data_IF_975820320727
#
_entry.id   IF_975820320727
#
_cell.length_a   1.000
_cell.length_b   1.000
_cell.length_c   1.000
_cell.angle_alpha   90.00
_cell.angle_beta   90.00
_cell.angle_gamma   90.00
#
_symmetry.space_group_name_H-M   'P 1'
#
loop_
_entity.id
_entity.type
_entity.pdbx_description
1 polymer ?
#
# COMPACT_ATOMS: atom_id res chain seq x y z
N UNK A 1 -45.95 7.24 -21.43
CA UNK A 1 -44.52 6.08 -21.49
C UNK A 1 -43.34 6.63 -22.35
N UNK A 2 -43.56 6.80 -24.20
CA UNK A 2 -42.22 7.44 -24.40
C UNK A 2 -42.00 8.43 -23.95
N UNK A 3 -42.08 9.37 -23.06
CA UNK A 3 -41.50 10.66 -22.73
C UNK A 3 -40.50 10.06 -22.02
N UNK A 4 -40.60 9.00 -21.37
CA UNK A 4 -40.10 8.57 -19.74
C UNK A 4 -38.94 7.81 -20.27
N UNK A 5 -39.33 7.15 -21.79
CA UNK A 5 -38.01 6.31 -22.38
C UNK A 5 -37.39 7.04 -22.83
N UNK A 6 -37.44 8.27 -23.11
CA UNK A 6 -36.26 9.51 -23.93
C UNK A 6 -35.25 9.97 -22.76
N UNK A 7 -36.67 10.65 -21.65
CA UNK A 7 -35.53 11.27 -20.81
C UNK A 7 -34.32 10.05 -20.00
N UNK A 8 -34.55 8.75 -19.61
CA UNK A 8 -33.69 7.14 -19.73
C UNK A 8 -32.59 7.10 -20.48
N UNK A 9 -33.36 7.30 -22.14
CA UNK A 9 -31.99 7.10 -22.68
C UNK A 9 -30.59 8.27 -22.95
N UNK A 10 -31.28 9.43 -22.74
CA UNK A 10 -30.62 10.86 -22.27
C UNK A 10 -29.72 10.98 -21.13
N UNK A 11 -29.97 10.32 -20.12
CA UNK A 11 -29.50 10.24 -18.81
C UNK A 11 -28.37 9.12 -18.77
N UNK A 12 -28.24 7.82 -19.58
CA UNK A 12 -27.08 7.05 -20.44
C UNK A 12 -26.34 7.30 -20.96
N UNK A 13 -26.73 8.37 -21.93
CA UNK A 13 -26.01 8.92 -23.39
C UNK A 13 -25.12 9.72 -22.23
N UNK A 14 -25.51 10.80 -21.70
CA UNK A 14 -24.72 11.60 -20.67
C UNK A 14 -23.65 10.67 -19.65
N UNK A 15 -24.49 9.80 -19.05
CA UNK A 15 -22.98 8.87 -17.90
C UNK A 15 -22.09 8.06 -18.90
N UNK A 16 -21.99 7.73 -19.92
CA UNK A 16 -21.36 7.53 -20.82
C UNK A 16 -20.36 8.01 -21.51
N UNK A 17 -20.95 9.03 -21.60
CA UNK A 17 -20.18 10.75 -22.21
C UNK A 17 -18.70 11.33 -21.25
N UNK A 18 -19.65 11.29 -20.18
CA UNK A 18 -18.70 11.80 -19.55
C UNK A 18 -17.67 10.59 -18.63
N UNK A 19 -17.93 9.11 -18.80
CA UNK A 19 -17.07 8.16 -18.58
C UNK A 19 -16.04 7.96 -19.77
N UNK A 20 -16.04 8.54 -20.95
CA UNK A 20 -15.50 8.70 -21.69
C UNK A 20 -14.13 9.64 -22.01
N UNK A 21 -14.50 10.87 -21.09
CA UNK A 21 -13.91 12.03 -21.17
C UNK A 21 -13.00 11.46 -20.02
N UNK A 22 -13.22 11.67 -19.04
CA UNK A 22 -12.68 10.99 -18.02
C UNK A 22 -10.89 10.00 -18.29
N UNK A 23 -11.48 8.77 -19.00
CA UNK A 23 -10.46 7.79 -19.26
C UNK A 23 -9.55 8.69 -20.47
N UNK A 24 -9.97 9.42 -21.52
CA UNK A 24 -8.95 10.52 -21.87
C UNK A 24 -8.21 11.23 -21.63
N UNK A 25 -9.08 12.09 -20.24
CA UNK A 25 -7.88 12.89 -19.75
C UNK A 25 -6.68 12.44 -18.52
N UNK A 26 -7.10 11.07 -18.19
CA UNK A 26 -6.33 10.34 -17.80
C UNK A 26 -5.21 9.79 -18.72
N UNK A 27 -5.60 9.24 -20.10
CA UNK A 27 -4.31 9.09 -20.72
C UNK A 27 -3.51 10.15 -21.48
N UNK A 28 -4.16 11.18 -21.53
CA UNK A 28 -3.83 12.68 -22.01
C UNK A 28 -2.30 13.31 -20.87
N UNK A 29 -2.78 12.88 -19.90
CA UNK A 29 -1.68 13.10 -18.49
C UNK A 29 -0.84 12.13 -18.21
N UNK A 30 -1.16 11.02 -18.66
CA UNK A 30 -0.07 9.94 -18.46
C UNK A 30 1.08 9.69 -19.78
N UNK A 31 0.33 9.80 -20.40
CA UNK A 31 1.24 9.69 -21.99
C UNK A 31 2.49 11.01 -22.23
N UNK A 32 1.64 11.67 -21.79
CA UNK A 32 3.19 13.02 -21.70
C UNK A 32 4.02 12.62 -20.49
N UNK A 33 4.04 11.93 -19.82
CA UNK A 33 5.14 11.64 -18.75
C UNK A 33 6.22 10.53 -19.16
N UNK A 34 7.03 10.65 -19.06
CA UNK A 34 8.67 9.99 -19.21
C UNK A 34 8.71 9.31 -18.10
N UNK A 35 7.74 8.18 -17.72
CA UNK A 35 7.62 7.57 -16.49
C UNK A 35 6.57 5.83 -17.11
N UNK A 36 7.02 5.04 -16.45
CA UNK A 36 5.59 3.79 -16.36
C UNK A 36 4.71 4.48 -15.56
N UNK A 37 3.74 4.85 -16.44
CA UNK A 37 2.11 5.13 -15.18
C UNK A 37 1.40 3.94 -15.16
N UNK A 38 1.09 3.46 -14.49
CA UNK A 38 -0.29 2.77 -14.02
C UNK A 38 -1.36 3.01 -13.18
N UNK A 39 -2.66 3.29 -14.02
CA UNK A 39 -3.55 3.46 -13.24
C UNK A 39 -4.73 2.51 -13.60
N UNK A 40 -5.34 2.18 -12.09
CA UNK A 40 -6.68 1.94 -12.12
C UNK A 40 -7.57 2.54 -11.58
N UNK A 41 -9.14 2.73 -11.82
CA UNK A 41 -10.27 3.00 -11.14
C UNK A 41 -11.31 2.44 -11.58
N UNK A 42 -11.54 2.29 -9.83
CA UNK A 42 -13.02 1.57 -9.64
C UNK A 42 -13.87 2.58 -8.92
N UNK A 43 -15.25 2.31 -9.61
CA UNK A 43 -16.24 2.61 -8.78
C UNK A 43 -16.73 1.82 -7.96
N UNK A 44 -16.99 2.73 -6.41
CA UNK A 44 -17.81 1.93 -5.64
C UNK A 44 -19.57 2.02 -5.63
N UNK A 45 -19.71 3.61 -5.74
CA UNK A 45 -20.93 3.63 -5.89
C UNK A 45 -21.77 3.57 -7.44
N UNK A 46 -21.05 3.31 -8.54
CA UNK A 46 -21.53 3.12 -9.67
C UNK A 46 -20.25 2.54 -10.40
N UNK A 47 -21.22 1.99 -11.75
CA UNK A 47 -20.44 1.10 -12.75
C UNK A 47 -19.23 1.40 -13.42
N UNK A 48 -18.40 1.97 -12.95
CA UNK A 48 -17.08 2.26 -13.74
C UNK A 48 -15.94 1.90 -13.50
N UNK A 49 -15.34 1.11 -14.37
CA UNK A 49 -13.87 0.70 -14.12
C UNK A 49 -12.86 0.94 -15.02
N UNK A 50 -12.12 1.50 -14.61
CA UNK A 50 -10.76 2.24 -15.76
C UNK A 50 -9.50 1.53 -15.73
N UNK A 51 -9.04 0.91 -16.22
CA UNK A 51 -7.28 0.31 -16.31
C UNK A 51 -6.51 1.06 -17.64
N UNK A 52 -5.42 1.29 -17.56
CA UNK A 52 -4.63 1.89 -18.71
C UNK A 52 -3.61 0.49 -18.79
N UNK A 53 -3.25 0.68 -20.29
CA UNK A 53 -2.30 -0.45 -20.66
C UNK A 53 -1.15 -1.12 -19.71
N UNK A 54 -0.69 -0.02 -18.74
CA UNK A 54 0.34 -0.47 -17.78
C UNK A 54 -0.62 -1.06 -16.22
N UNK A 55 -1.53 -1.25 -16.23
CA UNK A 55 -2.24 -1.43 -14.86
C UNK A 55 -2.10 -2.69 -14.33
N UNK A 56 -1.47 -3.86 -15.28
CA UNK A 56 -1.11 -5.41 -14.90
C UNK A 56 0.61 -5.41 -14.75
N UNK A 57 1.34 -3.95 -14.75
CA UNK A 57 2.45 -4.24 -14.91
C UNK A 57 2.44 -4.37 -13.55
N UNK A 58 3.95 -5.20 -12.93
CA UNK A 58 4.53 -5.27 -11.82
C UNK A 58 5.31 -3.70 -11.21
N UNK A 59 5.15 -3.10 -10.16
CA UNK A 59 5.53 -2.14 -9.87
C UNK A 59 5.85 -1.96 -8.67
N UNK A 60 7.41 -1.47 -8.13
CA UNK A 60 7.73 -1.63 -6.79
C UNK A 60 6.93 -0.68 -5.97
N UNK A 61 6.65 -1.36 -4.46
CA UNK A 61 5.98 -0.45 -4.15
C UNK A 61 6.57 0.60 -3.24
N UNK A 62 7.57 0.33 -2.93
CA UNK A 62 8.53 1.41 -2.20
C UNK A 62 7.57 1.24 -0.83
N UNK A 63 7.83 2.64 0.07
CA UNK A 63 7.01 2.62 1.16
C UNK A 63 5.18 2.48 1.13
N UNK A 64 4.60 1.72 -0.06
CA UNK A 64 3.60 1.55 -0.32
C UNK A 64 3.11 -0.06 1.03
N UNK A 65 4.29 -0.40 0.44
CA UNK A 65 4.07 -2.23 1.29
C UNK A 65 3.82 -1.68 2.97
N UNK A 66 4.15 -0.73 3.67
CA UNK A 66 3.77 -0.41 5.09
C UNK A 66 2.40 -0.37 5.48
N UNK A 67 2.00 0.22 4.62
CA UNK A 67 -0.09 -0.22 4.57
C UNK A 67 -0.71 -1.68 4.87
N UNK A 68 -0.19 -2.22 4.13
CA UNK A 68 0.08 -3.94 3.70
C UNK A 68 0.27 -4.41 5.27
N UNK A 69 1.45 -4.11 5.62
CA UNK A 69 2.06 -4.84 6.86
C UNK A 69 1.18 -4.24 8.16
N UNK A 70 0.62 -3.19 8.04
CA UNK A 70 -0.15 -2.53 9.13
C UNK A 70 -1.66 -2.99 8.88
N UNK A 71 -2.16 -3.46 7.86
CA UNK A 71 -3.24 -4.29 7.54
C UNK A 71 -3.41 -5.61 8.56
N UNK A 72 -2.36 -6.29 8.21
CA UNK A 72 -1.65 -7.46 8.71
C UNK A 72 -1.85 -7.61 9.64
N UNK A 73 -1.07 -6.62 10.55
CA UNK A 73 -0.97 -6.39 12.19
C UNK A 73 -2.58 -6.29 12.73
N UNK A 74 -3.31 -5.37 12.42
CA UNK A 74 -4.56 -5.40 12.30
C UNK A 74 -5.66 -6.17 12.11
N UNK A 75 -5.40 -7.23 11.24
CA UNK A 75 -6.44 -8.54 11.43
C UNK A 75 -5.51 -9.56 12.45
N UNK A 76 -4.13 -9.55 12.94
CA UNK A 76 -3.88 -10.35 14.01
C UNK A 76 -4.97 -9.23 15.11
N UNK A 77 -4.76 -7.89 15.56
CA UNK A 77 -5.47 -7.39 16.47
C UNK A 77 -6.96 -7.98 16.74
N UNK A 78 -7.82 -8.08 15.16
CA UNK A 78 -9.12 -8.55 14.96
C UNK A 78 -9.30 -10.08 15.45
N UNK A 79 -7.87 -10.90 15.07
CA UNK A 79 -8.66 -12.16 15.81
C UNK A 79 -7.88 -12.01 17.45
N UNK A 80 -7.44 -11.00 18.23
CA UNK A 80 -7.48 -11.52 19.35
C UNK A 80 -5.89 -11.59 19.67
N UNK A 81 -5.39 -12.16 18.90
CA UNK A 81 -3.97 -12.29 19.09
C UNK A 81 -2.40 -11.20 19.29
N UNK A 82 -2.86 -10.13 19.17
CA UNK A 82 -2.49 -8.63 19.37
C UNK A 82 -3.60 -7.75 19.76
N UNK A 83 -2.87 -6.88 21.26
CA UNK A 83 -3.42 -5.78 21.18
C UNK A 83 -2.68 -4.43 20.53
N UNK A 84 -3.19 -3.46 20.23
CA UNK A 84 -2.86 -2.21 19.77
C UNK A 84 -2.04 -1.27 21.40
N UNK A 85 -2.55 -1.59 22.26
CA UNK A 85 -1.87 -0.94 23.67
C UNK A 85 -0.44 -2.08 23.83
N UNK A 86 -0.45 -3.04 23.33
CA UNK A 86 0.80 -3.95 23.51
C UNK A 86 2.16 -3.10 23.15
N UNK A 87 2.72 -3.10 24.37
CA UNK A 87 3.97 -2.87 24.35
C UNK A 87 5.49 -3.12 22.81
N UNK A 88 5.76 -3.20 22.39
CA UNK A 88 7.12 -4.03 21.76
C UNK A 88 8.35 -3.19 21.92
N UNK A 89 9.49 -4.30 22.40
CA UNK A 89 10.85 -3.47 22.55
C UNK A 89 11.80 -3.24 21.55
N UNK A 90 12.15 -2.28 21.52
CA UNK A 90 12.85 -1.62 20.42
C UNK A 90 14.70 -1.35 20.44
N UNK A 91 15.00 -2.59 19.95
CA UNK A 91 16.87 -2.69 20.18
C UNK A 91 17.54 -1.18 20.17
N UNK A 92 18.60 -1.26 20.18
CA UNK A 92 19.64 -0.40 19.52
C UNK A 92 19.99 -0.97 18.24
N UNK A 93 20.07 -1.96 18.05
CA UNK A 93 20.71 -2.51 17.25
C UNK A 93 19.45 -2.78 15.74
N UNK A 94 18.47 -2.32 16.19
CA UNK A 94 17.65 -2.17 15.13
C UNK A 94 17.03 -0.74 14.56
N UNK A 95 17.68 0.27 14.97
CA UNK A 95 18.20 2.15 14.84
C UNK A 95 18.97 1.73 13.68
N UNK A 96 18.39 1.30 12.50
CA UNK A 96 19.26 1.56 11.41
C UNK A 96 19.94 2.41 10.98
N UNK A 97 21.21 2.68 10.25
CA UNK A 97 21.71 3.87 10.53
C UNK A 97 21.25 4.00 8.55
N UNK A 98 21.13 5.49 8.44
CA UNK A 98 21.32 5.77 6.89
C UNK A 98 20.21 5.61 6.27
N UNK A 99 18.88 4.98 7.17
CA UNK A 99 17.38 5.33 6.91
C UNK A 99 16.72 6.33 7.00
N UNK A 100 15.77 6.52 6.58
CA UNK A 100 14.41 7.28 6.65
C UNK A 100 13.54 6.83 8.82
N UNK A 101 14.05 7.35 9.62
CA UNK A 101 13.15 6.97 10.77
C UNK A 101 13.43 8.43 11.71
N UNK A 102 12.04 9.01 11.90
CA UNK A 102 11.50 9.82 13.15
C UNK A 102 11.49 8.85 14.15
N UNK A 103 11.47 7.93 14.40
CA UNK A 103 11.82 6.88 15.38
C UNK A 103 13.10 7.21 16.13
N UNK A 104 13.63 6.48 15.39
CA UNK A 104 15.44 6.87 15.76
C UNK A 104 15.78 8.04 15.73
N UNK A 105 15.82 8.70 15.33
CA UNK A 105 15.80 10.30 15.62
C UNK A 105 15.48 11.23 17.21
N UNK A 106 14.25 10.67 17.41
CA UNK A 106 13.74 11.12 18.55
C UNK A 106 14.30 9.94 19.63
N UNK A 107 14.67 8.80 19.27
CA UNK A 107 15.21 7.57 20.50
C UNK A 107 16.73 7.34 19.84
N UNK A 108 17.66 7.93 20.04
CA UNK A 108 19.13 7.63 19.36
C UNK A 108 19.55 6.80 19.68
N UNK A 109 19.74 6.63 21.42
CA UNK A 109 20.35 5.49 22.53
C UNK A 109 19.77 3.93 22.17
N UNK A 110 18.23 4.07 21.43
CA UNK A 110 17.52 2.61 21.28
C UNK A 110 17.56 2.17 22.52
N UNK A 111 16.46 0.84 22.61
CA UNK A 111 16.21 -0.18 24.21
C UNK A 111 14.97 0.91 24.62
N UNK A 112 13.84 1.27 24.32
CA UNK A 112 12.57 1.63 24.79
C UNK A 112 11.63 0.42 24.18
N UNK A 113 10.31 0.84 24.58
CA UNK A 113 9.31 0.20 24.22
C UNK A 113 8.26 1.77 23.64
N UNK A 114 7.34 0.82 22.69
CA UNK A 114 6.67 1.66 21.58
C UNK A 114 5.31 0.86 21.75
N UNK A 115 3.75 1.39 21.50
CA UNK A 115 3.07 0.03 21.43
C UNK A 115 2.49 0.21 19.93
N UNK A 116 1.94 -1.14 19.65
CA UNK A 116 2.05 -1.25 17.96
C UNK A 116 1.27 0.31 17.37
N UNK A 117 0.16 0.16 18.19
CA UNK A 117 -0.76 1.59 17.57
C UNK A 117 0.44 3.02 17.54
N UNK A 118 1.35 2.92 17.94
CA UNK A 118 2.38 3.95 17.59
C UNK A 118 3.36 3.55 16.64
N UNK A 119 3.80 2.38 16.76
CA UNK A 119 4.61 1.26 16.00
C UNK A 119 3.83 1.74 14.41
N UNK A 120 2.32 1.44 14.21
CA UNK A 120 1.67 2.14 13.14
C UNK A 120 1.68 3.01 12.33
N UNK A 121 1.00 4.11 13.36
CA UNK A 121 1.25 5.12 13.43
C UNK A 121 2.49 5.84 12.36
N UNK A 122 3.82 5.91 13.10
CA UNK A 122 4.96 6.02 12.97
C UNK A 122 5.30 5.51 11.38
N UNK A 123 4.71 3.93 11.30
CA UNK A 123 5.18 3.47 10.09
C UNK A 123 4.40 3.93 8.84
N UNK A 124 3.34 3.97 8.86
CA UNK A 124 2.30 4.57 7.69
C UNK A 124 1.87 6.16 7.48
N UNK A 125 1.98 6.92 8.71
CA UNK A 125 1.69 7.73 8.33
C UNK A 125 3.17 8.74 7.90
N UNK A 126 4.10 8.63 9.04
CA UNK A 126 5.46 8.92 8.88
C UNK A 126 6.38 8.14 7.92
N UNK A 127 6.22 6.98 7.47
CA UNK A 127 7.05 6.47 6.20
C UNK A 127 8.32 6.37 7.19
N UNK A 128 7.97 5.18 8.47
CA UNK A 128 9.15 5.31 9.19
C UNK A 128 10.06 3.93 9.50
N UNK A 129 10.74 3.54 8.59
CA UNK A 129 11.57 2.39 7.87
C UNK A 129 11.77 1.37 9.65
N UNK A 130 12.29 2.38 10.40
CA UNK A 130 12.52 1.25 11.90
C UNK A 130 11.48 0.76 12.15
N UNK A 131 10.39 1.49 12.60
CA UNK A 131 8.64 1.39 12.79
C UNK A 131 8.15 -0.03 11.74
N UNK A 132 8.61 -0.04 10.73
CA UNK A 132 8.34 -0.79 9.80
C UNK A 132 9.08 -2.42 9.70
N UNK A 133 10.21 -2.25 10.06
CA UNK A 133 10.88 -3.60 10.48
C UNK A 133 10.71 -3.85 11.61
N UNK A 134 10.29 -3.05 12.53
CA UNK A 134 9.82 -3.79 14.28
C UNK A 134 8.35 -4.58 13.80
N UNK A 135 7.39 -4.15 13.44
CA UNK A 135 5.73 -4.43 13.05
C UNK A 135 6.83 -5.80 12.49
N UNK A 136 7.29 -5.79 11.06
CA UNK A 136 7.60 -7.49 10.45
C UNK A 136 8.12 -7.86 10.91
N UNK A 137 9.04 -8.16 12.04
CA UNK A 137 9.52 -8.96 13.07
C UNK A 137 8.70 -9.09 14.29
N UNK A 138 7.54 -8.93 14.22
CA UNK A 138 6.98 -8.75 15.68
C UNK A 138 5.83 -10.03 14.99
N UNK A 139 5.49 -10.08 13.71
CA UNK A 139 4.24 -10.86 13.11
C UNK A 139 5.16 -11.89 11.97
N UNK A 140 6.31 -12.00 12.31
CA UNK A 140 7.10 -13.18 11.89
C UNK A 140 7.73 -12.79 10.66
N UNK A 141 7.75 -11.69 9.91
CA UNK A 141 8.57 -11.01 8.66
C UNK A 141 7.81 -10.92 7.48
N UNK A 142 8.31 -10.78 6.11
CA UNK A 142 7.53 -10.45 5.24
C UNK A 142 6.84 -11.68 4.70
N UNK A 143 7.18 -12.58 4.51
CA UNK A 143 5.91 -13.27 4.50
C UNK A 143 4.60 -14.17 4.77
N UNK A 144 4.49 -13.42 6.08
CA UNK A 144 3.14 -12.95 6.74
C UNK A 144 2.31 -12.32 6.25
N UNK A 145 3.18 -11.51 5.84
CA UNK A 145 2.18 -10.07 5.11
C UNK A 145 1.73 -11.20 3.55
N UNK A 146 3.03 -11.10 3.05
CA UNK A 146 2.22 -11.63 1.51
C UNK A 146 1.45 -12.58 1.79
N UNK A 147 1.12 -13.82 2.72
CA UNK A 147 0.39 -14.90 2.62
C UNK A 147 -0.83 -14.29 2.91
N UNK A 148 -0.99 -13.10 3.61
CA UNK A 148 -2.47 -12.48 4.30
C UNK A 148 -2.96 -11.51 2.75
N UNK A 149 -2.04 -11.28 2.33
CA UNK A 149 -2.35 -10.18 1.14
C UNK A 149 -2.77 -11.23 0.40
N UNK A 150 -2.20 -12.94 -0.05
CA UNK A 150 -3.01 -13.81 -0.61
C UNK A 150 -4.09 -14.26 -0.65
N UNK A 151 -4.54 -14.61 0.82
CA UNK A 151 -5.59 -14.60 1.61
C UNK A 151 -6.79 -13.66 1.13
N UNK A 152 -6.80 -12.40 1.04
CA UNK A 152 -7.59 -11.30 0.95
C UNK A 152 -7.78 -10.84 -0.72
N UNK A 153 -6.90 -11.84 -1.31
CA UNK A 153 -7.17 -12.08 -3.18
C UNK A 153 -6.34 -11.27 -3.61
N UNK A 154 -5.72 -10.34 -3.01
CA UNK A 154 -4.20 -9.61 -3.73
C UNK A 154 -3.43 -10.56 -4.50
N UNK A 155 -4.06 -11.37 -5.54
CA UNK A 155 -2.82 -12.32 -5.94
C UNK A 155 -1.50 -11.89 -6.89
N UNK A 156 -1.44 -10.78 -7.14
CA UNK A 156 -0.34 -9.88 -8.24
C UNK A 156 0.30 -9.04 -7.19
N UNK A 157 0.68 -8.78 -5.69
CA UNK A 157 1.04 -8.49 -5.38
C UNK A 157 2.18 -9.47 -4.49
N UNK A 158 3.55 -9.35 -4.31
CA UNK A 158 4.47 -9.56 -3.86
C UNK A 158 5.14 -8.73 -2.61
N UNK A 159 5.19 -9.45 -1.32
CA UNK A 159 6.33 -9.06 -0.22
C UNK A 159 7.26 -9.72 0.15
N UNK A 160 8.47 -9.60 -0.11
CA UNK A 160 9.72 -10.64 0.16
C UNK A 160 10.90 -10.27 0.82
N UNK A 161 10.66 -8.23 1.25
CA UNK A 161 11.99 -8.27 1.54
C UNK A 161 11.21 -6.91 3.11
N UNK A 162 12.16 -6.73 4.21
CA UNK A 162 11.70 -5.59 5.19
C UNK A 162 12.74 -4.59 4.41
N UNK A 163 12.63 -3.02 4.96
CA UNK A 163 13.43 -2.00 4.52
C UNK A 163 14.83 -1.88 4.93
N UNK A 164 15.67 -3.17 5.66
CA UNK A 164 17.13 -3.40 5.72
C UNK A 164 17.13 -3.96 4.15
N UNK A 165 16.82 -5.22 3.60
CA UNK A 165 16.89 -5.68 3.09
C UNK A 165 16.71 -4.87 1.62
N UNK A 166 16.14 -4.23 1.63
CA UNK A 166 15.14 -3.55 0.29
C UNK A 166 16.60 -2.39 -0.23
N UNK A 167 17.18 -1.54 1.19
CA UNK A 167 17.98 -0.54 1.24
C UNK A 167 19.69 -1.15 1.00
N UNK A 168 19.87 -2.72 0.73
CA UNK A 168 21.14 -3.22 1.00
C UNK A 168 21.69 -3.58 -0.55
N UNK A 169 20.58 -3.21 -1.69
CA UNK A 169 21.15 -3.49 -3.28
C UNK A 169 20.20 -2.84 -3.70
N UNK A 170 20.15 -2.09 -4.40
CA UNK A 170 18.99 -1.35 -5.92
C UNK A 170 18.34 -2.43 -6.60
N UNK A 171 18.55 -3.84 -6.93
CA UNK A 171 17.64 -4.15 -7.20
C UNK A 171 16.55 -4.92 -6.36
N UNK A 172 16.75 -4.71 -5.00
CA UNK A 172 16.35 -5.26 -3.76
C UNK A 172 14.91 -4.66 -3.94
N UNK A 173 14.76 -3.54 -4.48
CA UNK A 173 13.68 -2.21 -4.07
C UNK A 173 12.56 -2.78 -5.35
N UNK A 174 13.14 -3.57 -6.19
CA UNK A 174 11.79 -3.95 -6.81
C UNK A 174 11.18 -5.49 -6.43
N UNK A 175 11.94 -6.24 -5.45
CA UNK A 175 11.16 -7.49 -4.97
C UNK A 175 10.07 -7.51 -4.36
N UNK A 176 9.34 -6.23 -3.85
CA UNK A 176 8.01 -5.94 -3.00
C UNK A 176 7.17 -5.13 -4.66
N UNK A 177 6.66 -5.96 -5.09
CA UNK A 177 5.82 -5.25 -6.20
C UNK A 177 4.43 -5.42 -6.03
N UNK A 178 3.56 -4.99 -6.81
CA UNK A 178 2.01 -4.67 -6.90
C UNK A 178 1.80 -4.35 -8.28
N UNK A 179 0.74 -4.76 -8.91
CA UNK A 179 -0.17 -4.43 -9.76
C UNK A 179 -0.83 -3.26 -9.35
N UNK A 180 -1.55 -2.41 -10.46
CA UNK A 180 -2.56 -1.67 -9.79
C UNK A 180 -4.41 -2.47 -10.53
N UNK A 181 -4.07 -3.63 -11.12
CA UNK A 181 -5.30 -4.54 -11.07
C UNK A 181 -6.09 -4.92 -10.16
#
# INVERSE_FOLDING_TARGET
>A
MKKLTILFLLISIFSCAQKAELKKEISKITERKKATVAVSVLGIDFPFQYNNNNAEKKLPMQSVFKYHIALAVLDLVDQGKLSLDQKVFIKKSELLPNTWSPIREKNPEGNFEMSISELIEYSVAMSDNVGCDVLLRLIGGPKVVHDFLISKGAKDTQIVYNEELMQSAWKNQYENYTTMK
#
